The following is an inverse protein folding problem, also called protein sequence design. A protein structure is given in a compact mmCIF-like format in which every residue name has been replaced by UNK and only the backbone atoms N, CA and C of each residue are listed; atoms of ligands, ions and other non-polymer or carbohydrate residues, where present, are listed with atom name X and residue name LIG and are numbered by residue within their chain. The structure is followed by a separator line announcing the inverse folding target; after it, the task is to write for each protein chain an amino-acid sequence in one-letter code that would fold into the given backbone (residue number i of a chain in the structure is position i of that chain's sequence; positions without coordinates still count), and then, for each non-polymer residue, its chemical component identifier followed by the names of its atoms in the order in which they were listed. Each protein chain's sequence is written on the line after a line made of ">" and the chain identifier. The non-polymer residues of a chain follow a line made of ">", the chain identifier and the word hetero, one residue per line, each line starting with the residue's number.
data_IF_677364078625
#
_entry.id   IF_677364078625
#
_cell.length_a   1.000
_cell.length_b   1.000
_cell.length_c   1.000
_cell.angle_alpha   90.00
_cell.angle_beta   90.00
_cell.angle_gamma   90.00
#
_symmetry.space_group_name_H-M   'P 1'
#
loop_
_entity.id
_entity.type
_entity.pdbx_description
1 polymer ?
#
# COMPACT_ATOMS: atom_id res chain seq x y z
N UNK A 1 -21.63 -6.33 31.54
CA UNK A 1 -21.27 -6.66 30.06
C UNK A 1 -21.31 -5.15 28.97
N UNK A 2 -19.70 -4.97 28.01
CA UNK A 2 -19.72 -4.35 27.29
C UNK A 2 -19.70 -4.81 26.13
N UNK A 3 -20.68 -3.73 24.94
CA UNK A 3 -20.62 -4.03 23.74
C UNK A 3 -18.65 -3.84 22.79
N UNK A 4 -19.06 -5.08 21.65
CA UNK A 4 -17.69 -4.42 20.74
C UNK A 4 -17.97 -4.02 20.23
N UNK A 5 -17.24 -2.74 19.89
CA UNK A 5 -17.55 -1.98 18.48
C UNK A 5 -16.42 -2.54 17.60
N UNK A 6 -17.15 -3.13 16.21
CA UNK A 6 -16.54 -3.95 15.28
C UNK A 6 -15.60 -2.49 14.32
N UNK A 7 -14.94 -2.04 14.65
CA UNK A 7 -13.95 -0.83 14.17
C UNK A 7 -13.04 -2.27 13.15
N UNK A 8 -13.18 -2.11 11.98
CA UNK A 8 -12.41 -2.64 11.05
C UNK A 8 -11.89 -1.70 10.40
N UNK A 9 -10.79 -1.67 11.55
CA UNK A 9 -9.51 -0.52 10.80
C UNK A 9 -9.03 -1.86 9.31
N UNK A 10 -8.87 -1.28 8.15
CA UNK A 10 -8.33 -1.43 7.14
C UNK A 10 -6.91 -0.98 7.59
N UNK A 11 -5.87 -2.02 7.90
CA UNK A 11 -4.38 -2.30 8.53
C UNK A 11 -4.32 -0.83 6.36
N UNK A 12 -3.17 -0.11 6.77
CA UNK A 12 -2.62 0.22 5.59
C UNK A 12 -1.28 -0.71 5.86
N UNK A 13 -1.26 -1.15 4.54
CA UNK A 13 0.22 -1.93 4.07
C UNK A 13 1.33 -1.02 4.14
N UNK A 14 1.86 -1.73 4.84
CA UNK A 14 3.07 -0.20 4.99
C UNK A 14 4.30 -1.28 3.88
N UNK A 15 5.06 0.12 3.72
CA UNK A 15 5.84 0.38 2.30
C UNK A 15 7.16 0.37 3.14
N UNK A 16 7.96 -0.77 3.61
CA UNK A 16 9.52 -0.11 3.88
C UNK A 16 10.03 0.62 2.84
N UNK A 17 10.26 1.80 3.39
CA UNK A 17 11.85 2.67 1.87
C UNK A 17 13.03 2.04 2.04
N UNK A 18 13.25 1.32 1.42
CA UNK A 18 14.55 0.81 1.14
C UNK A 18 16.17 1.30 0.90
N UNK A 19 16.07 2.90 0.65
CA UNK A 19 16.53 4.52 0.18
C UNK A 19 15.77 5.47 -0.32
N UNK A 20 16.60 6.40 -0.91
CA UNK A 20 15.49 7.48 -1.65
C UNK A 20 15.14 7.26 -3.12
N UNK A 21 15.86 5.65 -3.51
CA UNK A 21 15.78 5.80 -5.35
C UNK A 21 14.40 4.52 -5.07
N UNK A 22 13.97 3.92 -4.08
CA UNK A 22 13.54 2.71 -3.68
C UNK A 22 12.27 2.25 -2.74
N UNK A 23 11.10 1.62 -2.79
CA UNK A 23 10.42 1.21 -1.79
C UNK A 23 10.10 -0.22 -1.69
N UNK A 24 9.79 -0.64 -0.90
CA UNK A 24 9.41 -2.62 -1.05
C UNK A 24 8.16 -2.62 -0.74
N UNK A 25 6.71 -3.31 -1.24
CA UNK A 25 5.66 -3.61 -0.69
C UNK A 25 6.09 -4.76 0.04
N UNK A 26 5.31 -4.76 0.81
CA UNK A 26 5.74 -6.35 1.85
C UNK A 26 3.58 -6.36 2.09
N UNK A 27 3.23 -7.63 1.83
CA UNK A 27 2.50 -8.37 2.42
C UNK A 27 2.35 -8.90 3.97
N UNK A 28 2.18 -8.22 4.79
CA UNK A 28 1.93 -9.12 5.83
C UNK A 28 0.93 -10.09 6.35
N UNK A 29 -0.39 -10.41 5.44
CA UNK A 29 -1.23 -11.44 6.04
C UNK A 29 -1.24 -11.68 4.50
N UNK A 30 -2.08 -13.13 4.77
CA UNK A 30 -2.27 -13.93 3.18
C UNK A 30 -3.45 -12.95 2.79
N UNK A 31 -3.66 -13.02 1.38
CA UNK A 31 -4.98 -12.23 0.85
C UNK A 31 -5.74 -13.57 0.79
N UNK A 32 -6.56 -13.57 0.87
CA UNK A 32 -8.03 -14.67 0.97
C UNK A 32 -8.96 -14.21 0.02
N UNK A 33 -9.36 -15.43 -0.47
CA UNK A 33 -10.72 -15.32 -1.56
C UNK A 33 -10.49 -14.88 -3.12
N UNK A 34 -11.33 -15.05 -3.92
CA UNK A 34 -10.89 -14.10 -5.02
C UNK A 34 -11.66 -12.82 -5.33
N UNK A 35 -10.34 -11.86 -5.14
CA UNK A 35 -11.23 -10.29 -5.11
C UNK A 35 -9.70 -9.99 -6.23
N UNK A 36 -9.90 -8.32 -6.17
CA UNK A 36 -9.33 -7.49 -6.64
C UNK A 36 -8.19 -6.18 -5.66
N UNK A 37 -7.68 -6.26 -5.52
CA UNK A 37 -6.73 -5.51 -4.64
C UNK A 37 -6.33 -4.29 -5.81
N UNK A 38 -6.77 -2.77 -5.20
CA UNK A 38 -6.25 -1.81 -5.86
C UNK A 38 -5.42 -0.88 -5.08
N UNK A 39 -4.60 -0.26 -5.20
CA UNK A 39 -3.11 0.45 -4.67
C UNK A 39 -2.98 1.49 -5.44
N UNK A 40 -3.01 3.39 -4.81
CA UNK A 40 -2.73 3.70 -5.13
C UNK A 40 -1.46 4.23 -4.46
N UNK A 41 -0.47 4.46 -5.22
CA UNK A 41 0.67 4.88 -4.59
C UNK A 41 1.49 5.82 -5.20
N UNK A 42 1.93 6.89 -3.90
CA UNK A 42 2.32 8.63 -5.05
C UNK A 42 3.96 8.63 -3.89
N UNK A 43 4.67 8.87 -4.55
CA UNK A 43 6.46 8.91 -4.13
C UNK A 43 6.20 10.70 -4.19
N UNK A 44 6.45 11.30 -3.30
CA UNK A 44 6.64 12.21 -2.97
C UNK A 44 8.52 12.74 -3.43
N UNK A 45 8.96 13.49 -4.09
CA UNK A 45 10.33 14.13 -4.31
C UNK A 45 10.10 15.63 -3.66
N UNK A 46 11.04 16.31 -2.63
CA UNK A 46 11.05 17.80 -2.27
C UNK A 46 13.14 17.70 -2.61
N UNK A 47 13.01 18.40 -2.77
CA UNK A 47 14.57 19.61 -2.77
C UNK A 47 14.64 20.56 -2.62
N UNK A 48 15.22 20.81 -1.27
CA UNK A 48 14.53 22.11 -0.76
C UNK A 48 16.18 23.27 -1.11
N UNK A 49 16.62 23.08 -1.96
CA UNK A 49 17.81 23.96 -2.45
C UNK A 49 17.35 24.57 -3.63
N UNK A 50 16.70 24.43 -4.22
CA UNK A 50 16.43 24.87 -5.28
C UNK A 50 14.49 25.10 -5.34
N UNK A 51 14.13 24.84 -4.24
CA UNK A 51 12.75 24.81 -3.34
C UNK A 51 11.48 23.86 -4.55
N UNK A 52 12.07 22.87 -5.22
CA UNK A 52 11.72 21.93 -6.07
C UNK A 52 10.90 20.79 -5.55
N UNK A 53 9.55 20.67 -5.83
CA UNK A 53 8.62 19.66 -4.94
C UNK A 53 7.90 18.58 -6.19
N UNK A 54 8.07 17.87 -6.51
CA UNK A 54 7.38 17.01 -7.51
C UNK A 54 6.76 15.58 -6.83
N UNK A 55 5.83 15.26 -7.48
CA UNK A 55 4.90 13.74 -7.09
C UNK A 55 5.05 12.96 -8.57
N UNK A 56 5.21 11.49 -7.98
CA UNK A 56 4.95 10.97 -9.10
C UNK A 56 3.81 9.71 -8.80
N UNK A 57 2.80 9.21 -9.15
CA UNK A 57 1.72 8.48 -8.94
C UNK A 57 1.60 6.88 -9.91
N UNK A 58 1.67 5.58 -9.14
CA UNK A 58 1.74 4.20 -9.55
C UNK A 58 0.00 3.96 -9.09
N UNK A 59 -0.43 3.15 -10.07
CA UNK A 59 -1.60 2.18 -9.77
C UNK A 59 -1.43 0.77 -9.84
N UNK A 60 -1.06 -0.01 -8.60
CA UNK A 60 -0.78 -1.77 -8.64
C UNK A 60 -2.11 -1.91 -8.55
N UNK A 61 -3.02 -2.87 -9.41
CA UNK A 61 -3.94 -3.92 -9.56
C UNK A 61 -3.42 -5.60 -9.15
N UNK A 62 -3.64 -6.25 -7.90
CA UNK A 62 -3.41 -7.11 -7.68
C UNK A 62 -4.62 -8.09 -8.39
N UNK A 63 -4.42 -9.38 -9.13
CA UNK A 63 -5.58 -10.32 -9.09
C UNK A 63 -5.58 -11.44 -8.00
N UNK A 64 -6.58 -12.02 -7.19
CA UNK A 64 -6.18 -12.77 -6.23
C UNK A 64 -7.39 -14.29 -7.35
N UNK A 65 -6.85 -15.12 -7.43
CA UNK A 65 -7.96 -16.18 -7.97
C UNK A 65 -8.61 -17.09 -6.59
N UNK A 66 -9.54 -17.53 -7.37
CA UNK A 66 -10.58 -18.32 -6.33
C UNK A 66 -9.46 -19.82 -5.52
N UNK A 67 -9.13 -20.27 -6.44
CA UNK A 67 -7.83 -21.62 -6.69
C UNK A 67 -6.78 -21.34 -6.71
N UNK A 68 -5.34 -22.01 -6.11
CA UNK A 68 -4.38 -21.85 -6.07
C UNK A 68 -3.51 -22.20 -7.69
N UNK A 69 -2.82 -21.73 -7.72
CA UNK A 69 -2.01 -22.19 -9.10
C UNK A 69 -0.95 -23.20 -9.06
#
# INVERSE_FOLDING_TARGET
>A
MPSINHHHRHHPHFVPQTGPISATLVMTRPIKGPRDVQLDLEMITVNTVINFRGSSVIRLRIYVSQYPF
#
